data_IF_885433243656
#
_entry.id   IF_885433243656
#
_cell.length_a   1.000
_cell.length_b   1.000
_cell.length_c   1.000
_cell.angle_alpha   90.00
_cell.angle_beta   90.00
_cell.angle_gamma   90.00
#
_symmetry.space_group_name_H-M   'P 1'
#
loop_
_entity.id
_entity.type
_entity.pdbx_description
1 polymer ?
#
# COMPACT_ATOMS: atom_id res chain seq x y z
N UNK A 1 36.54 -9.94 -49.39
CA UNK A 1 36.41 -8.93 -48.44
C UNK A 1 34.80 -9.83 -48.65
N UNK A 2 34.22 -10.47 -49.56
CA UNK A 2 32.91 -11.36 -49.05
C UNK A 2 32.73 -12.15 -48.42
N UNK A 3 33.74 -13.15 -49.00
CA UNK A 3 33.86 -14.75 -48.16
C UNK A 3 34.46 -14.60 -46.58
N UNK A 4 35.50 -13.29 -46.31
CA UNK A 4 35.96 -12.24 -44.75
C UNK A 4 34.08 -11.95 -44.41
N UNK A 5 33.57 -11.83 -44.91
CA UNK A 5 32.33 -11.29 -44.60
C UNK A 5 31.23 -12.48 -44.50
N UNK A 6 31.27 -13.15 -44.98
CA UNK A 6 30.51 -14.27 -45.04
C UNK A 6 30.57 -15.78 -43.72
N UNK A 7 32.20 -15.68 -43.80
CA UNK A 7 32.94 -16.53 -42.29
C UNK A 7 32.41 -15.86 -41.51
N UNK A 8 32.65 -15.05 -41.54
CA UNK A 8 32.64 -14.03 -40.00
C UNK A 8 30.88 -14.20 -39.59
N UNK A 9 29.79 -13.72 -40.86
CA UNK A 9 28.54 -14.03 -40.23
C UNK A 9 27.99 -15.48 -40.11
N UNK A 10 28.54 -16.24 -40.78
CA UNK A 10 28.24 -18.15 -40.23
C UNK A 10 28.60 -18.46 -39.50
N UNK A 11 29.71 -17.68 -38.64
CA UNK A 11 29.91 -18.60 -37.12
C UNK A 11 29.17 -18.74 -36.33
N UNK A 12 28.52 -19.36 -35.54
CA UNK A 12 27.57 -19.51 -34.51
C UNK A 12 28.54 -19.81 -33.12
N UNK A 13 29.94 -19.85 -33.05
CA UNK A 13 30.65 -19.49 -32.19
C UNK A 13 30.45 -18.03 -31.26
N UNK A 14 30.97 -18.12 -29.66
CA UNK A 14 30.93 -17.13 -29.58
C UNK A 14 31.94 -16.75 -28.59
N UNK A 15 33.07 -17.38 -28.68
CA UNK A 15 34.86 -17.02 -28.27
C UNK A 15 35.65 -16.93 -29.01
N UNK A 16 35.04 -16.78 -30.00
CA UNK A 16 36.67 -16.59 -31.16
C UNK A 16 36.35 -14.73 -31.71
N UNK A 17 36.11 -14.18 -30.69
CA UNK A 17 35.97 -12.48 -31.47
C UNK A 17 37.33 -11.69 -31.69
N UNK A 18 38.60 -12.43 -31.12
CA UNK A 18 39.98 -11.90 -31.73
C UNK A 18 40.48 -12.72 -32.80
N UNK A 19 40.04 -13.37 -33.51
CA UNK A 19 40.66 -14.22 -34.84
C UNK A 19 39.31 -13.63 -35.88
N UNK A 20 38.04 -12.69 -35.63
CA UNK A 20 37.11 -12.02 -36.39
C UNK A 20 38.21 -10.67 -36.65
N UNK A 21 38.64 -10.05 -35.36
CA UNK A 21 39.83 -8.79 -35.48
C UNK A 21 40.73 -9.22 -36.77
N UNK A 22 41.46 -10.18 -36.56
CA UNK A 22 42.77 -10.92 -37.16
C UNK A 22 42.08 -10.59 -38.92
N UNK A 23 40.59 -11.56 -38.78
CA UNK A 23 39.95 -11.60 -40.17
C UNK A 23 40.13 -10.03 -41.16
N UNK A 24 39.50 -9.40 -40.08
CA UNK A 24 38.51 -8.21 -40.25
C UNK A 24 40.54 -7.07 -41.02
N UNK A 25 41.46 -6.95 -40.13
CA UNK A 25 42.36 -6.15 -40.19
C UNK A 25 42.99 -6.49 -41.68
N UNK A 26 43.04 -7.74 -41.65
CA UNK A 26 43.53 -8.17 -42.91
C UNK A 26 42.48 -7.71 -44.13
N UNK A 27 41.69 -6.63 -44.25
CA UNK A 27 41.28 -6.43 -45.24
C UNK A 27 41.59 -5.38 -46.28
N UNK A 28 41.19 -4.98 -47.47
CA UNK A 28 41.63 -3.83 -47.90
C UNK A 28 41.42 -2.43 -47.49
N UNK A 29 41.83 -1.51 -47.35
CA UNK A 29 41.43 -0.35 -46.39
C UNK A 29 41.00 0.64 -48.14
N UNK A 30 39.59 1.11 -47.43
CA UNK A 30 38.85 1.80 -48.40
C UNK A 30 39.57 2.85 -48.86
N UNK A 31 39.64 3.33 -50.45
CA UNK A 31 40.24 4.35 -51.09
C UNK A 31 41.40 3.23 -51.89
N UNK A 32 41.72 1.86 -51.22
CA UNK A 32 42.53 1.27 -52.30
C UNK A 32 42.24 0.63 -52.97
N UNK A 33 43.20 0.48 -55.16
CA UNK A 33 42.58 -0.05 -55.82
C UNK A 33 41.25 1.12 -56.45
N UNK A 34 40.74 0.64 -57.77
CA UNK A 34 39.89 0.50 -58.57
C UNK A 34 38.57 0.81 -57.53
N UNK A 35 38.09 2.19 -57.77
CA UNK A 35 36.63 2.22 -56.92
C UNK A 35 35.33 2.12 -57.73
N UNK A 36 34.77 1.36 -57.74
CA UNK A 36 33.25 0.55 -58.26
C UNK A 36 32.51 0.65 -57.50
N UNK A 37 30.96 0.47 -57.90
CA UNK A 37 29.60 0.90 -56.57
C UNK A 37 30.19 -0.49 -56.06
N UNK A 38 30.31 -2.14 -56.37
CA UNK A 38 30.71 -3.39 -55.70
C UNK A 38 31.52 -3.16 -54.62
N UNK A 39 32.97 -2.65 -54.96
CA UNK A 39 33.66 -2.28 -53.95
C UNK A 39 33.56 -1.36 -52.55
N UNK A 40 32.51 -0.26 -53.07
CA UNK A 40 31.85 0.59 -52.08
C UNK A 40 31.34 0.33 -51.40
N UNK A 41 30.19 -0.73 -51.88
CA UNK A 41 29.06 -1.71 -50.88
C UNK A 41 29.57 -2.16 -50.18
N UNK A 42 30.84 -2.61 -50.17
CA UNK A 42 31.54 -3.94 -49.76
C UNK A 42 32.04 -3.24 -48.62
N UNK A 43 32.97 -2.56 -48.43
CA UNK A 43 32.98 -1.64 -47.71
C UNK A 43 31.94 -0.83 -46.14
N UNK A 44 30.77 -0.70 -47.16
CA UNK A 44 29.96 0.04 -46.23
C UNK A 44 29.62 -1.48 -45.10
N UNK A 45 29.64 -2.58 -45.88
CA UNK A 45 29.26 -4.14 -44.88
C UNK A 45 30.15 -3.90 -43.83
N UNK A 46 31.72 -3.73 -44.21
CA UNK A 46 32.52 -4.03 -43.26
C UNK A 46 32.47 -2.90 -42.53
N UNK A 47 32.74 -1.69 -42.73
CA UNK A 47 32.27 -0.79 -41.74
C UNK A 47 30.84 -0.70 -40.82
N UNK A 48 30.01 -1.60 -40.82
CA UNK A 48 28.46 -2.45 -39.94
C UNK A 48 29.26 -3.13 -39.62
N UNK A 49 29.96 -4.43 -40.01
CA UNK A 49 30.48 -5.31 -39.01
C UNK A 49 31.48 -4.62 -37.99
N UNK A 50 32.26 -3.57 -38.30
CA UNK A 50 33.46 -3.46 -37.26
C UNK A 50 32.33 -2.54 -36.15
N UNK A 51 31.31 -2.37 -36.27
CA UNK A 51 30.30 -1.83 -35.41
C UNK A 51 29.57 -3.14 -34.62
N UNK A 52 29.18 -4.08 -35.66
CA UNK A 52 28.76 -5.37 -34.74
C UNK A 52 29.78 -6.28 -33.74
N UNK A 53 31.10 -5.76 -34.08
CA UNK A 53 32.47 -6.45 -33.45
C UNK A 53 32.58 -5.68 -32.39
N UNK A 54 32.43 -4.37 -31.86
CA UNK A 54 32.59 -3.53 -31.11
C UNK A 54 31.45 -3.84 -29.72
N UNK A 55 29.94 -4.10 -30.38
CA UNK A 55 29.42 -4.57 -29.67
C UNK A 55 29.25 -5.92 -28.94
N UNK A 56 29.63 -6.78 -29.64
CA UNK A 56 30.55 -8.25 -29.42
C UNK A 56 31.52 -8.13 -28.29
N UNK A 57 32.17 -7.60 -28.63
CA UNK A 57 33.40 -6.92 -27.66
C UNK A 57 32.52 -6.30 -26.16
N UNK A 58 31.66 -5.06 -26.01
CA UNK A 58 31.44 -4.58 -25.01
C UNK A 58 30.37 -6.24 -24.29
N UNK A 59 29.61 -6.86 -24.86
CA UNK A 59 29.01 -7.94 -24.22
C UNK A 59 29.91 -8.95 -24.04
N UNK A 60 31.34 -9.28 -24.53
CA UNK A 60 31.95 -10.11 -23.85
C UNK A 60 32.68 -9.50 -22.77
N UNK A 61 33.08 -8.24 -22.90
CA UNK A 61 33.63 -7.40 -21.56
C UNK A 61 32.69 -7.63 -20.59
N UNK A 62 31.71 -7.95 -20.12
CA UNK A 62 30.68 -7.74 -19.11
C UNK A 62 30.15 -9.04 -19.04
N UNK A 63 30.85 -10.58 -19.68
CA UNK A 63 30.64 -11.47 -19.64
C UNK A 63 29.67 -12.33 -19.75
N UNK A 64 28.44 -11.70 -21.11
CA UNK A 64 27.69 -11.97 -21.97
C UNK A 64 27.42 -12.41 -23.44
N UNK A 65 29.01 -12.95 -23.73
CA UNK A 65 29.15 -13.60 -24.74
C UNK A 65 27.73 -14.01 -25.62
N UNK A 66 27.86 -13.32 -27.14
CA UNK A 66 27.36 -13.57 -28.25
C UNK A 66 27.97 -14.15 -29.01
N UNK A 67 27.50 -14.47 -30.19
CA UNK A 67 27.78 -14.66 -31.83
C UNK A 67 27.48 -13.55 -32.65
N UNK A 68 28.40 -13.25 -33.44
CA UNK A 68 28.20 -11.98 -34.19
C UNK A 68 26.79 -11.84 -34.75
N UNK A 69 26.67 -13.32 -35.35
CA UNK A 69 25.24 -13.75 -35.95
C UNK A 69 23.80 -12.84 -35.46
N UNK A 70 24.03 -13.18 -33.87
CA UNK A 70 22.85 -12.43 -32.70
C UNK A 70 22.83 -11.29 -32.97
N UNK A 71 23.62 -10.92 -33.31
CA UNK A 71 23.78 -9.27 -33.44
C UNK A 71 23.23 -8.56 -34.41
N UNK A 72 23.58 -8.98 -35.47
CA UNK A 72 22.89 -9.13 -36.85
C UNK A 72 21.48 -9.21 -36.93
N UNK A 73 21.01 -10.15 -36.39
CA UNK A 73 19.90 -10.84 -36.45
C UNK A 73 18.80 -9.79 -35.15
N UNK A 74 19.28 -9.24 -34.23
CA UNK A 74 18.65 -9.03 -33.52
C UNK A 74 18.22 -6.92 -33.58
N UNK A 75 19.24 -6.34 -34.48
CA UNK A 75 19.72 -5.02 -34.71
C UNK A 75 18.49 -4.34 -35.34
N UNK A 76 17.25 -5.07 -35.39
CA UNK A 76 16.14 -4.33 -35.97
C UNK A 76 15.10 -4.77 -35.25
N UNK A 77 15.21 -5.37 -33.67
CA UNK A 77 14.25 -6.03 -33.47
C UNK A 77 14.04 -5.22 -31.93
N UNK A 78 13.28 -4.14 -31.94
CA UNK A 78 13.10 -3.49 -30.93
C UNK A 78 13.02 -4.56 -29.67
N UNK A 79 12.17 -5.73 -29.38
CA UNK A 79 11.92 -6.55 -28.29
C UNK A 79 13.38 -7.20 -27.57
N UNK A 80 13.76 -7.86 -28.86
CA UNK A 80 15.70 -8.37 -28.73
C UNK A 80 16.49 -7.11 -28.12
N UNK A 81 16.37 -6.47 -29.06
CA UNK A 81 17.16 -5.57 -28.48
C UNK A 81 17.07 -4.75 -27.08
N UNK A 82 15.82 -4.56 -26.24
CA UNK A 82 15.75 -4.29 -25.11
C UNK A 82 16.13 -5.30 -24.08
N UNK A 83 15.56 -6.76 -24.64
CA UNK A 83 16.09 -7.86 -23.67
C UNK A 83 17.74 -7.90 -23.26
N UNK A 84 17.94 -7.42 -24.75
CA UNK A 84 19.50 -7.48 -24.41
C UNK A 84 20.25 -6.50 -23.47
N UNK A 85 19.82 -5.18 -23.93
CA UNK A 85 20.12 -4.74 -23.05
C UNK A 85 19.99 -4.53 -21.28
N UNK A 86 18.80 -4.94 -21.13
CA UNK A 86 18.38 -5.70 -19.52
C UNK A 86 18.77 -6.33 -19.29
N UNK A 87 19.27 -7.71 -19.97
CA UNK A 87 20.59 -9.09 -19.34
C UNK A 87 21.46 -8.16 -19.21
N UNK A 88 22.15 -7.47 -19.97
CA UNK A 88 23.46 -7.37 -20.19
C UNK A 88 23.94 -6.63 -18.48
N UNK A 89 22.39 -5.49 -17.77
CA UNK A 89 22.51 -4.86 -16.86
C UNK A 89 22.45 -5.77 -15.46
N UNK A 90 21.55 -6.78 -16.05
CA UNK A 90 21.28 -7.70 -14.68
C UNK A 90 22.39 -8.68 -14.78
N UNK A 91 23.03 -8.94 -15.53
CA UNK A 91 24.65 -9.81 -15.29
C UNK A 91 25.38 -8.89 -14.99
N UNK A 92 25.86 -7.12 -14.96
CA UNK A 92 26.35 -6.64 -14.12
C UNK A 92 26.13 -6.78 -12.56
N UNK A 93 25.16 -7.00 -11.99
CA UNK A 93 24.42 -6.71 -11.02
C UNK A 93 24.48 -7.83 -10.25
N UNK A 94 25.29 -8.87 -10.77
CA UNK A 94 25.04 -10.15 -10.03
C UNK A 94 26.49 -9.70 -8.92
N UNK A 95 26.12 -10.93 -7.96
CA UNK A 95 27.26 -10.68 -6.91
C UNK A 95 28.81 -11.10 -7.61
N UNK A 96 29.70 -10.31 -6.74
CA UNK A 96 29.38 -9.43 -5.94
C UNK A 96 29.23 -8.04 -6.51
N UNK A 97 28.85 -7.24 -5.17
CA UNK A 97 28.44 -5.63 -5.61
C UNK A 97 29.60 -4.98 -6.47
N UNK A 98 28.96 -4.43 -7.36
CA UNK A 98 30.21 -3.62 -8.44
C UNK A 98 30.30 -2.06 -8.10
N UNK A 99 31.32 -1.04 -8.34
CA UNK A 99 31.42 0.24 -7.87
C UNK A 99 30.59 0.82 -9.16
N UNK A 100 30.31 2.35 -8.07
CA UNK A 100 29.46 3.57 -9.51
C UNK A 100 30.04 3.34 -10.74
N UNK A 101 31.53 3.59 -10.45
CA UNK A 101 32.54 3.67 -11.66
C UNK A 101 32.12 2.91 -12.94
N UNK A 102 32.01 1.59 -12.35
CA UNK A 102 31.64 0.26 -13.13
C UNK A 102 30.43 0.25 -13.83
N UNK A 103 29.20 0.89 -12.55
CA UNK A 103 27.77 1.57 -13.54
C UNK A 103 27.72 2.18 -14.69
N UNK A 104 28.31 3.21 -14.28
CA UNK A 104 28.31 4.15 -15.06
C UNK A 104 29.34 3.97 -16.61
N UNK A 105 30.28 2.91 -16.33
CA UNK A 105 30.59 2.28 -17.73
C UNK A 105 29.83 1.39 -18.39
N UNK A 106 28.88 0.83 -17.43
CA UNK A 106 27.61 0.23 -18.52
C UNK A 106 27.09 0.97 -18.98
N UNK A 107 26.49 2.01 -18.49
CA UNK A 107 25.41 3.29 -18.99
C UNK A 107 25.83 3.46 -20.43
N UNK A 108 27.42 3.96 -19.68
CA UNK A 108 28.55 4.46 -21.21
C UNK A 108 28.42 3.36 -22.49
N UNK A 109 28.54 1.85 -22.21
CA UNK A 109 28.56 1.29 -23.30
C UNK A 109 27.04 0.22 -23.60
N UNK A 110 25.88 0.66 -23.06
CA UNK A 110 24.34 0.63 -23.50
C UNK A 110 24.07 1.99 -24.67
N UNK A 111 24.60 3.06 -24.64
CA UNK A 111 24.37 4.11 -25.13
C UNK A 111 25.28 3.89 -26.63
N UNK A 112 26.66 3.38 -26.20
CA UNK A 112 27.66 3.09 -27.43
C UNK A 112 26.84 1.76 -28.15
N UNK A 113 26.48 0.74 -27.69
CA UNK A 113 25.33 0.12 -28.53
C UNK A 113 24.70 0.68 -28.84
N UNK A 114 23.90 1.12 -28.79
CA UNK A 114 22.34 2.20 -28.77
C UNK A 114 22.70 2.67 -30.01
N UNK A 115 23.61 3.83 -29.75
CA UNK A 115 23.98 4.71 -31.02
C UNK A 115 24.87 3.93 -32.59
N UNK A 116 25.64 2.74 -31.82
CA UNK A 116 26.23 2.22 -32.84
C UNK A 116 25.61 1.25 -33.70
N UNK A 117 24.53 0.22 -33.28
CA UNK A 117 24.00 -0.85 -33.51
C UNK A 117 22.44 -0.74 -33.15
N UNK A 118 22.12 -0.43 -32.13
CA UNK A 118 20.33 -0.84 -31.83
C UNK A 118 19.72 0.74 -32.18
N UNK A 119 20.02 0.95 -32.92
CA UNK A 119 18.97 2.40 -32.92
C UNK A 119 17.30 2.12 -33.28
N UNK A 120 16.97 1.19 -32.97
CA UNK A 120 15.60 0.73 -32.93
C UNK A 120 14.98 1.36 -31.65
N UNK A 121 16.07 1.14 -30.50
CA UNK A 121 15.79 1.77 -29.36
C UNK A 121 16.07 3.68 -29.49
N UNK A 122 15.17 3.99 -28.46
CA UNK A 122 15.58 5.58 -27.59
C UNK A 122 16.56 5.70 -27.14
N UNK A 123 17.61 6.53 -26.87
CA UNK A 123 18.68 6.66 -25.99
C UNK A 123 17.70 7.27 -24.66
N UNK A 124 16.74 7.52 -24.20
CA UNK A 124 15.93 7.36 -23.40
C UNK A 124 15.60 5.64 -22.02
N UNK A 125 15.34 4.87 -23.03
CA UNK A 125 14.91 3.34 -22.90
C UNK A 125 16.18 3.09 -22.15
N UNK A 126 17.55 3.29 -22.54
CA UNK A 126 18.71 2.99 -21.91
C UNK A 126 19.14 3.20 -20.64
N UNK A 127 18.71 4.45 -20.42
CA UNK A 127 18.47 5.18 -18.81
C UNK A 127 17.24 4.51 -18.10
N UNK A 128 16.28 4.62 -18.77
CA UNK A 128 15.22 3.80 -18.10
C UNK A 128 15.43 2.33 -17.55
N UNK A 129 15.97 1.60 -18.14
CA UNK A 129 16.54 -0.16 -18.47
C UNK A 129 17.62 0.32 -17.19
N UNK A 130 18.39 1.15 -17.33
CA UNK A 130 19.89 0.80 -16.56
C UNK A 130 19.51 1.78 -14.76
N UNK A 131 18.25 2.56 -15.01
CA UNK A 131 17.58 2.75 -13.44
C UNK A 131 16.62 1.85 -12.84
N UNK A 132 16.20 1.25 -13.97
CA UNK A 132 15.25 0.06 -12.97
C UNK A 132 16.55 -1.41 -12.59
N UNK A 133 17.57 -1.17 -13.28
CA UNK A 133 18.31 -2.62 -12.54
C UNK A 133 19.20 -2.20 -11.37
N UNK A 134 19.39 -0.50 -11.55
CA UNK A 134 19.82 -0.11 -10.25
C UNK A 134 18.89 -0.35 -9.19
N UNK A 135 17.83 0.12 -9.34
CA UNK A 135 16.69 -0.18 -8.32
C UNK A 135 16.20 -1.39 -7.68
N UNK A 136 16.51 -2.23 -8.48
CA UNK A 136 16.29 -3.74 -8.37
C UNK A 136 17.13 -4.37 -8.12
N UNK A 137 18.58 -3.93 -7.54
CA UNK A 137 19.74 -4.54 -7.44
C UNK A 137 20.01 -5.05 -6.34
N UNK A 138 18.85 -4.91 -5.23
CA UNK A 138 19.15 -5.62 -3.78
C UNK A 138 20.23 -4.55 -3.00
N UNK A 139 20.81 -3.33 -3.62
CA UNK A 139 21.70 -2.53 -2.98
C UNK A 139 22.00 -1.31 -2.47
N UNK A 140 21.08 -0.78 -1.53
CA UNK A 140 21.15 0.43 -0.94
C UNK A 140 21.64 1.71 -1.94
N UNK A 141 23.44 1.66 -1.97
CA UNK A 141 24.26 2.24 -2.82
C UNK A 141 23.74 2.53 -4.29
N UNK A 142 23.45 1.26 -4.85
CA UNK A 142 22.71 1.55 -6.29
C UNK A 142 21.49 2.41 -6.33
N UNK A 143 20.43 2.54 -5.57
CA UNK A 143 19.13 2.65 -5.16
C UNK A 143 19.79 4.28 -5.05
N UNK A 144 20.85 5.00 -4.34
CA UNK A 144 21.00 6.14 -4.00
C UNK A 144 21.47 6.57 -5.65
N UNK A 145 22.53 5.54 -6.30
CA UNK A 145 23.18 6.38 -7.01
C UNK A 145 22.07 6.89 -8.74
N UNK A 146 21.10 5.51 -8.58
CA UNK A 146 19.43 5.91 -9.46
C UNK A 146 18.69 6.95 -8.78
N UNK A 147 18.74 7.66 -7.94
CA UNK A 147 18.14 8.82 -7.37
C UNK A 147 18.96 9.68 -8.31
N UNK A 148 20.54 9.73 -8.23
CA UNK A 148 20.87 10.70 -9.23
C UNK A 148 20.77 10.81 -10.38
N UNK A 149 19.96 9.92 -11.32
CA UNK A 149 19.68 10.10 -12.56
C UNK A 149 18.48 9.89 -12.75
N UNK A 150 17.65 10.49 -12.06
CA UNK A 150 15.84 10.76 -12.13
C UNK A 150 15.94 11.83 -11.65
N UNK A 151 14.66 12.53 -11.78
CA UNK A 151 14.21 13.77 -11.69
C UNK A 151 13.07 13.34 -10.40
N UNK A 152 13.77 13.92 -9.27
CA UNK A 152 12.65 12.98 -7.98
C UNK A 152 11.95 14.47 -7.04
N UNK A 153 11.08 15.81 -8.27
CA UNK A 153 10.17 16.09 -8.18
C UNK A 153 9.27 17.01 -9.23
N UNK A 154 8.37 17.43 -9.56
CA UNK A 154 7.42 17.65 -10.79
C UNK A 154 7.90 18.78 -11.07
N UNK A 155 8.24 19.81 -9.78
CA UNK A 155 8.81 20.99 -9.75
C UNK A 155 10.01 21.29 -9.90
N UNK A 156 11.12 20.41 -10.42
CA UNK A 156 12.48 20.61 -10.38
C UNK A 156 12.59 21.14 -11.58
N UNK A 157 12.56 22.92 -11.34
CA UNK A 157 13.43 23.77 -12.27
C UNK A 157 14.69 23.03 -12.23
N UNK A 158 16.03 22.49 -13.26
CA UNK A 158 16.61 22.50 -13.74
C UNK A 158 18.01 23.59 -12.77
N UNK A 159 18.07 23.16 -11.74
CA UNK A 159 19.13 24.27 -11.13
C UNK A 159 20.46 23.64 -12.57
N UNK A 160 20.86 23.59 -13.01
CA UNK A 160 22.50 23.25 -13.49
C UNK A 160 22.98 23.67 -12.53
N UNK A 161 24.02 22.97 -12.09
CA UNK A 161 25.07 23.23 -11.10
C UNK A 161 25.79 24.33 -12.70
N UNK A 162 25.77 25.47 -12.50
CA UNK A 162 26.76 26.40 -13.12
C UNK A 162 28.56 26.42 -13.27
N UNK A 163 28.84 24.95 -13.07
CA UNK A 163 30.11 24.36 -13.13
C UNK A 163 30.30 23.16 -13.88
N UNK A 164 29.67 23.06 -14.98
CA UNK A 164 30.12 22.21 -16.49
C UNK A 164 30.71 23.01 -16.87
N UNK A 165 32.46 22.73 -16.49
CA UNK A 165 33.53 23.03 -17.38
C UNK A 165 33.03 22.18 -18.94
N UNK A 166 34.09 23.34 -19.68
CA UNK A 166 33.89 22.78 -21.40
C UNK A 166 34.48 21.82 -21.59
N UNK A 167 35.14 20.66 -20.81
CA UNK A 167 35.47 19.29 -21.13
C UNK A 167 34.76 18.29 -21.02
N UNK A 168 33.50 18.16 -20.45
CA UNK A 168 32.15 17.31 -20.81
C UNK A 168 31.11 17.10 -21.83
N UNK A 169 31.41 18.22 -22.49
CA UNK A 169 30.38 17.55 -23.62
C UNK A 169 30.91 16.87 -24.66
N UNK A 170 32.07 15.91 -24.31
CA UNK A 170 32.78 15.08 -24.99
C UNK A 170 32.26 13.41 -24.57
N UNK A 171 31.33 13.29 -23.60
CA UNK A 171 30.65 12.52 -22.99
C UNK A 171 29.00 12.67 -22.67
N UNK A 172 28.25 12.69 -23.59
CA UNK A 172 27.00 13.69 -24.04
C UNK A 172 25.65 13.09 -23.10
N UNK A 173 26.02 11.69 -23.13
CA UNK A 173 24.84 10.77 -22.27
C UNK A 173 24.62 10.17 -20.53
N UNK A 174 25.33 10.61 -20.22
CA UNK A 174 25.59 10.13 -18.64
C UNK A 174 25.07 10.57 -17.70
N UNK A 175 25.09 11.94 -17.96
CA UNK A 175 24.19 12.84 -17.34
C UNK A 175 22.68 12.99 -17.24
N UNK A 176 22.18 12.37 -18.51
CA UNK A 176 20.86 12.71 -18.79
C UNK A 176 19.89 11.90 -17.62
N UNK A 177 18.72 12.63 -17.24
CA UNK A 177 18.39 12.23 -16.24
C UNK A 177 16.87 11.67 -16.93
N UNK A 178 16.10 10.44 -16.05
CA UNK A 178 14.70 9.85 -16.55
C UNK A 178 13.76 11.17 -16.04
N UNK A 179 13.11 11.56 -16.81
CA UNK A 179 11.90 12.29 -16.74
C UNK A 179 10.85 11.68 -15.51
N UNK A 180 10.51 12.76 -14.99
CA UNK A 180 9.76 12.95 -13.67
C UNK A 180 8.33 11.80 -13.61
N UNK A 181 7.51 12.03 -14.45
CA UNK A 181 6.67 10.81 -14.94
C UNK A 181 7.33 9.41 -14.77
N UNK A 182 8.45 9.03 -15.75
CA UNK A 182 8.79 7.65 -15.96
C UNK A 182 9.30 7.09 -14.34
N UNK A 183 10.20 8.13 -13.90
CA UNK A 183 10.97 8.07 -13.19
C UNK A 183 10.02 7.62 -11.49
N UNK A 184 8.81 8.11 -11.47
CA UNK A 184 7.64 7.87 -10.58
C UNK A 184 7.35 6.62 -11.05
N UNK A 185 7.44 5.56 -12.21
CA UNK A 185 6.82 4.78 -12.70
C UNK A 185 7.58 3.47 -12.05
N UNK A 186 9.01 3.92 -12.08
CA UNK A 186 10.36 3.03 -12.02
C UNK A 186 10.33 2.77 -10.85
N UNK A 187 10.11 4.05 -9.69
CA UNK A 187 10.07 3.51 -8.61
C UNK A 187 9.34 2.88 -8.01
N UNK A 188 7.64 3.48 -8.19
CA UNK A 188 6.82 2.61 -7.72
C UNK A 188 6.56 1.12 -7.94
N UNK A 189 7.12 0.89 -9.30
CA UNK A 189 7.42 -0.76 -9.71
C UNK A 189 8.58 -1.42 -8.92
N UNK A 190 9.80 -1.05 -8.87
CA UNK A 190 10.71 -1.46 -7.99
C UNK A 190 10.02 -1.58 -6.25
N UNK A 191 9.34 -0.56 -5.67
CA UNK A 191 9.30 -0.77 -4.38
C UNK A 191 8.07 -1.93 -3.95
N UNK A 192 7.50 -2.20 -5.34
CA UNK A 192 6.15 -3.44 -5.23
C UNK A 192 6.80 -4.31 -5.41
N UNK A 193 8.01 -4.30 -6.32
CA UNK A 193 8.31 -5.62 -6.20
C UNK A 193 9.34 -6.13 -4.77
N UNK A 194 9.96 -5.19 -4.23
CA UNK A 194 10.49 -5.80 -2.73
C UNK A 194 9.41 -5.97 -1.94
N UNK A 195 8.55 -5.30 -1.83
CA UNK A 195 7.32 -5.33 -0.77
C UNK A 195 6.64 -6.86 -1.10
N UNK A 196 6.09 -7.18 -2.44
CA UNK A 196 5.44 -8.13 -2.26
C UNK A 196 6.44 -9.70 -2.22
N UNK A 197 7.75 -9.61 -2.74
CA UNK A 197 8.88 -10.41 -2.74
C UNK A 197 9.41 -10.54 -0.85
N UNK A 198 8.90 -9.60 0.09
CA UNK A 198 9.40 -9.67 1.65
C UNK A 198 8.48 -10.82 1.62
N UNK A 199 9.25 -11.48 3.16
CA UNK A 199 8.61 -12.82 3.47
C UNK A 199 8.36 -12.61 5.23
N UNK A 200 8.46 -11.19 5.29
CA UNK A 200 7.97 -10.95 6.75
C UNK A 200 7.90 -9.51 7.26
N UNK A 201 7.38 -8.92 8.15
CA UNK A 201 7.09 -7.87 7.96
C UNK A 201 8.11 -6.80 8.42
N UNK A 202 9.35 -7.65 8.90
CA UNK A 202 10.41 -6.64 8.66
C UNK A 202 11.06 -7.29 8.25
N UNK A 203 11.17 -7.50 6.63
CA UNK A 203 12.33 -8.16 5.80
C UNK A 203 12.93 -7.26 5.40
N UNK A 204 14.39 -7.17 5.26
CA UNK A 204 15.00 -6.14 4.73
C UNK A 204 14.86 -5.05 3.47
N UNK A 205 14.09 -6.17 2.56
CA UNK A 205 13.62 -5.55 1.48
C UNK A 205 12.49 -4.32 1.30
N UNK A 206 11.72 -4.76 2.83
CA UNK A 206 10.71 -3.76 3.41
C UNK A 206 12.06 -2.06 3.40
N UNK A 207 12.62 -2.47 3.46
CA UNK A 207 13.85 -0.76 4.02
C UNK A 207 14.35 -0.35 2.14
N UNK A 208 14.78 -1.40 1.67
CA UNK A 208 15.11 -0.73 -0.09
C UNK A 208 13.47 -0.47 -0.73
N UNK A 209 12.90 -1.11 -0.39
CA UNK A 209 11.01 -0.88 -0.97
C UNK A 209 10.69 0.81 -0.79
N UNK A 210 10.83 1.60 0.90
CA UNK A 210 11.12 2.38 1.33
C UNK A 210 12.31 3.13 0.92
N UNK A 211 13.22 3.02 0.96
CA UNK A 211 14.42 3.46 0.02
C UNK A 211 14.12 4.17 -1.43
N UNK A 212 13.33 3.26 -2.03
CA UNK A 212 13.17 3.72 -3.70
C UNK A 212 12.17 4.93 -3.32
N UNK A 213 11.13 4.60 -2.84
CA UNK A 213 10.09 5.45 -2.52
C UNK A 213 10.36 6.96 -2.20
N UNK A 214 11.19 7.15 -1.27
CA UNK A 214 12.07 8.53 -0.90
C UNK A 214 12.83 8.83 -1.95
N UNK A 215 12.95 8.87 -3.10
CA UNK A 215 13.61 9.37 -4.12
C UNK A 215 12.83 10.11 -4.59
N UNK A 216 11.78 9.93 -4.55
CA UNK A 216 10.48 11.09 -5.06
C UNK A 216 10.13 11.99 -3.77
N UNK A 217 11.19 13.10 -4.03
CA UNK A 217 11.07 14.15 -2.58
C UNK A 217 9.46 15.16 -2.91
N UNK A 218 8.82 15.11 -3.48
CA UNK A 218 7.50 15.35 -3.48
C UNK A 218 6.03 14.84 -3.09
N UNK A 219 6.36 13.59 -3.08
CA UNK A 219 5.77 12.53 -2.02
C UNK A 219 4.02 12.57 -3.13
N UNK A 220 4.09 12.03 -4.40
CA UNK A 220 2.91 12.36 -4.73
C UNK A 220 1.44 11.11 -4.45
N UNK A 221 0.26 11.28 -4.63
CA UNK A 221 -0.35 10.29 -3.22
C UNK A 221 -0.14 8.84 -3.99
N UNK A 222 0.27 8.77 -5.08
CA UNK A 222 0.61 7.17 -5.50
C UNK A 222 1.64 6.55 -4.53
N UNK A 223 2.43 7.38 -4.15
CA UNK A 223 4.09 6.78 -4.05
C UNK A 223 3.66 6.89 -2.16
N UNK A 224 2.62 8.20 -2.05
CA UNK A 224 2.36 8.03 -0.42
C UNK A 224 1.36 6.76 -0.10
N UNK A 225 0.55 6.38 -1.13
CA UNK A 225 -0.05 4.89 -0.75
C UNK A 225 0.99 3.75 -0.12
N UNK A 226 2.25 3.51 -1.13
CA UNK A 226 3.25 2.65 -1.06
C UNK A 226 3.92 2.84 0.35
N UNK A 227 4.01 4.60 0.87
CA UNK A 227 4.72 4.54 2.00
C UNK A 227 3.77 4.39 3.24
N UNK A 228 2.42 3.99 3.10
CA UNK A 228 1.40 4.34 4.55
C UNK A 228 1.43 3.02 4.29
N UNK A 229 1.21 1.94 3.25
CA UNK A 229 1.43 0.19 3.77
C UNK A 229 2.59 -0.39 4.40
N UNK A 230 3.64 0.38 3.70
CA UNK A 230 4.62 -0.06 4.77
C UNK A 230 5.21 0.24 5.87
N UNK A 231 4.82 1.80 6.20
CA UNK A 231 4.66 2.16 7.39
C UNK A 231 3.63 1.02 8.18
N UNK A 232 2.33 0.81 7.81
CA UNK A 232 1.49 0.39 9.01
C UNK A 232 2.07 -1.49 9.12
N UNK A 233 2.84 -2.15 8.47
CA UNK A 233 3.66 -2.93 8.49
C UNK A 233 4.23 -3.02 10.35
N UNK A 234 5.29 -2.33 10.70
CA UNK A 234 5.57 -1.70 12.04
C UNK A 234 4.57 -2.07 12.69
N UNK A 235 3.31 -1.30 12.89
CA UNK A 235 2.22 -1.56 13.85
C UNK A 235 1.74 -2.81 13.82
N UNK A 236 1.41 -3.52 12.12
CA UNK A 236 1.29 -5.06 12.54
C UNK A 236 1.60 -5.81 13.53
N UNK A 237 3.00 -5.32 13.37
CA UNK A 237 4.23 -6.13 13.82
C UNK A 237 4.14 -6.55 15.60
N UNK A 238 3.89 -5.09 15.63
CA UNK A 238 3.77 -4.53 16.94
C UNK A 238 2.56 -4.95 17.99
N UNK A 239 1.42 -5.32 17.10
CA UNK A 239 0.01 -5.95 16.98
C UNK A 239 0.55 -8.07 17.41
N UNK A 240 1.86 -7.81 17.27
CA UNK A 240 2.10 -9.74 16.65
C UNK A 240 0.83 -9.97 15.66
N UNK A 241 0.79 -9.73 14.42
CA UNK A 241 -0.08 -10.53 13.79
C UNK A 241 1.08 -11.17 12.50
N UNK A 242 0.88 -12.46 12.62
CA UNK A 242 1.11 -13.30 11.75
C UNK A 242 0.87 -13.09 10.00
N UNK A 243 1.43 -12.56 8.85
CA UNK A 243 0.72 -12.08 7.97
C UNK A 243 1.97 -11.72 7.11
N UNK A 244 2.06 -12.07 5.67
CA UNK A 244 2.74 -11.35 4.80
C UNK A 244 2.98 -10.05 4.11
N UNK A 245 3.58 -9.22 3.91
CA UNK A 245 3.32 -8.38 3.60
C UNK A 245 2.29 -8.22 2.29
N UNK A 246 2.43 -9.26 1.09
CA UNK A 246 1.36 -9.49 -0.12
C UNK A 246 0.25 -9.38 0.02
N UNK A 247 -0.26 -10.32 1.62
CA UNK A 247 -1.40 -10.73 2.09
C UNK A 247 -1.82 -9.56 2.65
N UNK A 248 -1.63 -8.80 2.94
CA UNK A 248 -1.95 -7.05 3.61
C UNK A 248 -1.95 -6.23 2.19
N UNK A 249 -1.31 -6.10 1.45
CA UNK A 249 -1.59 -5.50 0.03
C UNK A 249 -2.77 -6.26 -0.48
N UNK A 250 -3.01 -7.07 -0.31
CA UNK A 250 -4.28 -7.94 -1.45
C UNK A 250 -5.60 -8.10 -0.95
N UNK A 251 -5.25 -7.29 0.56
CA UNK A 251 -6.32 -7.64 1.88
C UNK A 251 -7.66 -6.36 1.32
N UNK A 252 -8.79 -7.21 0.52
CA UNK A 252 -9.88 -6.22 0.32
C UNK A 252 -10.34 -5.62 1.24
N UNK A 253 -10.78 -6.27 2.21
CA UNK A 253 -11.47 -6.17 4.11
C UNK A 253 -10.20 -5.50 4.85
N UNK A 254 -9.87 -3.94 4.87
CA UNK A 254 -8.85 -3.35 5.73
C UNK A 254 -9.14 -3.80 6.81
N UNK A 255 -10.59 -3.59 7.12
CA UNK A 255 -11.07 -3.56 8.78
C UNK A 255 -10.67 -4.51 9.39
N UNK A 256 -10.81 -6.26 8.53
CA UNK A 256 -10.50 -7.61 9.26
C UNK A 256 -9.05 -7.01 9.59
N UNK A 257 -8.10 -6.74 8.84
CA UNK A 257 -6.32 -6.56 10.06
C UNK A 257 -6.64 -5.89 11.31
N UNK A 258 -7.77 -5.05 11.23
CA UNK A 258 -7.41 -4.27 12.87
C UNK A 258 -8.01 -5.33 13.82
N UNK A 259 -9.36 -5.70 13.63
CA UNK A 259 -10.06 -7.37 13.99
C UNK A 259 -8.95 -8.09 14.44
N UNK A 260 -7.84 -8.41 13.59
CA UNK A 260 -7.27 -9.08 13.86
C UNK A 260 -6.06 -9.00 15.24
N UNK A 261 -5.81 -7.53 14.98
CA UNK A 261 -4.90 -6.72 16.01
C UNK A 261 -5.55 -6.64 17.23
N UNK A 262 -6.65 -6.63 17.19
CA UNK A 262 -7.52 -6.62 18.40
C UNK A 262 -7.84 -7.87 19.01
N UNK A 263 -7.92 -8.98 18.67
CA UNK A 263 -8.35 -10.31 18.66
C UNK A 263 -6.99 -10.70 19.54
N UNK A 264 -5.51 -10.70 19.03
CA UNK A 264 -4.16 -11.01 19.16
C UNK A 264 -3.73 -10.48 20.19
N UNK A 265 -3.97 -9.08 21.11
CA UNK A 265 -3.84 -8.83 21.82
C UNK A 265 -5.31 -7.88 22.95
N UNK A 266 -5.36 -8.70 24.00
CA UNK A 266 -6.44 -9.03 24.64
C UNK A 266 -6.71 -7.61 25.45
N UNK A 267 -5.83 -6.48 25.97
CA UNK A 267 -5.51 -4.76 25.90
C UNK A 267 -5.37 -4.12 25.00
N UNK A 268 -5.53 -4.15 23.73
CA UNK A 268 -4.97 -3.20 22.37
C UNK A 268 -6.78 -2.78 22.47
N UNK A 269 -7.74 -2.92 23.05
CA UNK A 269 -8.84 -1.81 23.37
C UNK A 269 -8.04 -0.46 23.89
N UNK A 270 -7.55 -0.35 24.68
CA UNK A 270 -6.26 0.64 25.71
C UNK A 270 -5.79 1.58 24.23
N UNK A 271 -5.03 0.93 23.19
CA UNK A 271 -4.28 1.88 22.49
C UNK A 271 -4.85 2.45 21.02
N UNK A 272 -6.33 2.91 21.32
CA UNK A 272 -7.12 3.81 20.51
C UNK A 272 -6.40 4.70 19.54
N UNK A 273 -5.94 5.39 20.00
CA UNK A 273 -4.73 6.08 19.04
C UNK A 273 -3.69 5.16 17.95
N UNK A 274 -3.12 4.21 18.24
CA UNK A 274 -2.13 3.53 17.64
C UNK A 274 -3.10 2.77 16.31
N UNK A 275 -4.40 1.93 16.39
CA UNK A 275 -5.35 1.77 15.86
C UNK A 275 -6.22 2.51 14.88
N UNK A 276 -6.55 3.30 15.66
CA UNK A 276 -6.99 4.48 14.55
C UNK A 276 -5.93 5.09 13.68
N UNK A 277 -4.45 5.36 13.89
CA UNK A 277 -3.43 5.41 12.71
C UNK A 277 -2.98 4.50 12.03
N UNK A 278 -3.14 3.00 12.58
CA UNK A 278 -2.76 1.77 11.76
C UNK A 278 -4.30 1.91 10.71
N UNK A 279 -5.09 1.76 11.28
CA UNK A 279 -6.74 2.02 10.23
C UNK A 279 -6.28 2.90 8.75
N UNK A 280 -5.83 4.24 9.54
CA UNK A 280 -5.77 5.30 8.31
C UNK A 280 -4.72 5.32 7.47
N UNK A 281 -3.20 4.12 8.22
CA UNK A 281 -2.24 4.18 6.99
C UNK A 281 -2.82 2.78 5.80
N UNK A 282 -3.80 1.80 6.48
CA UNK A 282 -4.20 1.02 6.10
C UNK A 282 -5.27 1.29 4.79
N UNK A 283 -5.82 2.44 5.43
CA UNK A 283 -6.91 3.13 4.40
C UNK A 283 -8.50 2.05 4.74
N UNK A 284 -8.18 2.24 5.71
CA UNK A 284 -9.70 1.46 6.19
C UNK A 284 -11.21 2.18 5.75
N UNK A 285 -11.79 1.83 5.17
CA UNK A 285 -13.15 2.86 4.87
C UNK A 285 -12.93 3.08 3.20
N UNK A 286 -11.79 3.39 3.00
CA UNK A 286 -11.59 3.53 1.41
C UNK A 286 -11.07 5.38 1.30
N UNK A 287 -10.50 5.26 2.56
CA UNK A 287 -10.12 7.15 3.18
C UNK A 287 -11.15 7.85 3.95
N UNK A 288 -11.96 7.07 3.47
CA UNK A 288 -13.31 8.24 4.53
C UNK A 288 -13.00 8.31 6.11
N UNK A 289 -12.26 8.63 6.54
CA UNK A 289 -11.77 8.87 8.00
C UNK A 289 -12.49 9.07 9.16
N UNK A 290 -14.08 9.38 8.59
CA UNK A 290 -15.33 9.78 9.32
C UNK A 290 -15.57 8.55 9.93
N UNK A 291 -15.69 7.49 8.84
CA UNK A 291 -16.40 6.08 8.57
C UNK A 291 -15.26 5.18 9.32
N UNK A 292 -14.27 5.88 9.12
CA UNK A 292 -12.79 4.78 9.65
C UNK A 292 -12.90 4.86 11.16
N UNK A 293 -12.66 5.75 11.56
CA UNK A 293 -12.66 6.46 13.26
C UNK A 293 -14.01 5.70 13.28
N UNK A 294 -15.21 5.80 13.48
CA UNK A 294 -16.81 5.04 13.80
C UNK A 294 -15.97 3.46 13.66
N UNK A 295 -16.02 2.92 12.66
CA UNK A 295 -15.89 1.54 12.33
C UNK A 295 -14.80 1.01 13.46
N UNK A 296 -13.67 1.68 13.83
CA UNK A 296 -12.57 0.68 14.74
C UNK A 296 -13.17 1.46 16.20
N UNK A 297 -13.93 2.70 16.48
CA UNK A 297 -14.04 2.88 18.05
C UNK A 297 -15.12 1.63 17.94
N UNK A 298 -16.01 1.63 17.23
CA UNK A 298 -17.00 0.37 17.29
C UNK A 298 -16.12 -0.99 17.99
N UNK A 299 -15.58 -1.58 17.01
CA UNK A 299 -14.33 -2.96 17.28
C UNK A 299 -13.87 -2.40 18.65
N UNK A 300 -13.47 -1.47 19.62
CA UNK A 300 -12.40 -1.13 20.73
C UNK A 300 -13.34 -1.49 21.29
N UNK A 301 -14.72 -0.97 21.54
CA UNK A 301 -16.15 -0.46 22.87
C UNK A 301 -16.11 -2.19 22.59
N UNK A 302 -16.48 -3.02 21.73
CA UNK A 302 -16.84 -4.56 21.98
C UNK A 302 -15.58 -4.96 22.28
N UNK A 303 -14.61 -4.81 22.54
CA UNK A 303 -13.43 -5.73 22.98
C UNK A 303 -13.35 -5.23 24.48
N UNK A 304 -13.44 -3.85 24.60
CA UNK A 304 -13.67 -3.60 25.67
C UNK A 304 -14.42 -3.81 26.73
N UNK A 305 -15.72 -4.38 25.90
CA UNK A 305 -16.73 -4.76 27.07
C UNK A 305 -16.42 -6.34 27.24
N UNK A 306 -16.53 -7.05 25.93
CA UNK A 306 -15.56 -8.39 26.29
C UNK A 306 -14.89 -8.47 27.71
N UNK A 307 -14.04 -7.82 27.74
CA UNK A 307 -12.59 -7.64 28.41
C UNK A 307 -13.51 -7.34 30.04
N UNK A 308 -14.92 -6.91 30.25
CA UNK A 308 -15.33 -6.43 31.26
C UNK A 308 -14.83 -5.05 31.67
N UNK A 309 -14.20 -4.32 30.99
CA UNK A 309 -14.04 -3.03 30.95
C UNK A 309 -14.70 -2.04 30.83
N UNK A 310 -15.54 -1.81 31.58
CA UNK A 310 -16.88 -0.74 31.31
C UNK A 310 -16.67 0.16 31.17
N UNK A 311 -15.63 0.76 31.62
CA UNK A 311 -15.10 2.47 31.37
C UNK A 311 -14.47 2.78 30.50
N UNK A 312 -13.76 1.76 29.79
CA UNK A 312 -13.08 1.75 28.26
C UNK A 312 -13.99 1.36 27.37
N UNK A 313 -15.29 0.75 27.60
CA UNK A 313 -15.96 0.20 26.61
C UNK A 313 -16.55 1.90 26.28
N UNK A 314 -17.33 2.57 27.34
CA UNK A 314 -18.05 3.66 27.53
C UNK A 314 -17.30 4.64 27.11
N UNK A 315 -16.06 4.69 27.39
CA UNK A 315 -15.36 6.16 26.30
C UNK A 315 -15.69 6.08 25.17
N UNK A 316 -15.18 5.02 24.52
CA UNK A 316 -15.41 4.41 23.06
C UNK A 316 -16.61 4.89 21.98
N UNK A 317 -17.55 4.61 23.36
CA UNK A 317 -19.08 4.59 23.05
C UNK A 317 -19.22 5.88 23.12
N UNK A 318 -18.71 6.93 23.46
CA UNK A 318 -19.13 8.42 23.97
C UNK A 318 -18.24 9.14 22.79
N UNK A 319 -17.06 8.59 22.11
CA UNK A 319 -16.77 9.33 21.07
C UNK A 319 -17.45 8.79 19.72
N UNK A 320 -17.93 7.74 19.90
CA UNK A 320 -19.19 6.92 18.62
C UNK A 320 -20.64 8.18 18.76
N UNK A 321 -20.72 8.60 19.94
CA UNK A 321 -21.95 9.46 20.12
C UNK A 321 -21.36 10.60 19.73
N UNK A 322 -20.64 11.07 20.46
CA UNK A 322 -20.21 12.97 20.21
C UNK A 322 -19.44 12.75 18.36
N UNK A 323 -19.28 11.66 17.74
CA UNK A 323 -19.16 11.95 16.61
C UNK A 323 -19.61 11.43 15.35
N UNK A 324 -21.29 11.56 16.26
CA UNK A 324 -23.06 11.16 15.72
C UNK A 324 -22.58 9.58 14.55
N UNK A 325 -22.01 8.73 14.68
CA UNK A 325 -21.99 7.49 14.09
C UNK A 325 -22.96 6.40 14.81
N UNK A 326 -24.10 6.26 13.97
CA UNK A 326 -24.89 5.87 14.38
C UNK A 326 -25.13 3.90 13.79
N UNK A 327 -24.36 3.98 13.44
CA UNK A 327 -23.59 2.45 13.09
C UNK A 327 -23.17 1.67 14.71
N UNK A 328 -22.59 2.42 15.32
CA UNK A 328 -22.38 2.08 16.79
C UNK A 328 -23.42 1.99 17.82
N UNK A 329 -24.94 2.18 17.03
CA UNK A 329 -26.08 1.54 17.99
C UNK A 329 -25.66 0.85 18.88
N UNK A 330 -25.22 -0.87 18.36
CA UNK A 330 -25.20 -1.59 18.57
C UNK A 330 -24.11 -1.78 19.77
N UNK A 331 -23.16 -1.51 19.38
CA UNK A 331 -22.22 -1.47 20.82
C UNK A 331 -22.55 -0.74 22.01
N UNK A 332 -23.18 0.81 21.79
CA UNK A 332 -23.90 1.14 22.59
C UNK A 332 -25.42 0.12 23.41
N UNK A 333 -26.09 -0.52 22.63
CA UNK A 333 -27.08 -0.98 22.97
C UNK A 333 -26.57 -2.13 24.32
N UNK A 334 -26.00 -2.77 23.83
CA UNK A 334 -24.89 -4.05 24.28
C UNK A 334 -24.20 -2.95 26.00
N UNK A 335 -23.60 -2.39 26.02
CA UNK A 335 -23.01 -2.39 27.47
C UNK A 335 -24.29 -1.25 28.25
N UNK A 336 -25.38 -0.28 27.58
CA UNK A 336 -26.56 0.19 28.21
C UNK A 336 -27.44 -1.13 29.13
N UNK A 337 -27.51 -2.24 28.36
CA UNK A 337 -27.96 -3.10 29.21
C UNK A 337 -27.01 -3.97 29.93
N UNK A 338 -25.65 -3.67 29.79
CA UNK A 338 -24.90 -4.70 30.81
C UNK A 338 -25.32 -3.86 32.41
N UNK A 339 -25.90 -5.33 32.72
CA UNK A 339 -26.09 -5.07 34.72
C UNK A 339 -24.84 -5.12 35.19
N UNK A 340 -23.50 -5.47 34.70
CA UNK A 340 -21.99 -5.30 35.54
C UNK A 340 -21.81 -3.84 35.02
N UNK A 341 -22.26 -3.08 34.41
CA UNK A 341 -21.94 -1.86 34.64
C UNK A 341 -22.69 -1.12 35.29
N UNK A 342 -22.79 -0.10 36.22
CA UNK A 342 -23.12 0.32 37.56
C UNK A 342 -23.39 1.77 37.08
N UNK A 343 -23.09 2.63 36.81
CA UNK A 343 -23.49 3.55 35.61
C UNK A 343 -24.64 3.78 35.40
N UNK A 344 -25.73 4.22 36.01
CA UNK A 344 -27.41 4.11 35.33
C UNK A 344 -27.23 5.33 34.16
N UNK A 345 -26.76 6.87 34.86
CA UNK A 345 -26.90 7.44 34.17
C UNK A 345 -26.58 7.13 32.46
N UNK A 346 -24.79 6.88 32.67
CA UNK A 346 -24.21 5.96 31.20
C UNK A 346 -25.06 5.18 30.94
N UNK A 347 -25.30 4.37 31.38
CA UNK A 347 -26.59 3.71 30.39
C UNK A 347 -27.78 4.10 30.08
N UNK A 348 -28.17 5.12 30.74
CA UNK A 348 -29.47 5.51 30.19
C UNK A 348 -28.73 6.72 28.60
N UNK A 349 -27.92 6.84 29.05
CA UNK A 349 -27.69 7.84 27.28
C UNK A 349 -27.34 6.55 26.34
N UNK A 350 -26.90 5.59 26.94
CA UNK A 350 -26.18 4.57 25.65
C UNK A 350 -27.25 4.46 24.95
N UNK A 351 -28.34 4.20 25.93
CA UNK A 351 -29.61 3.42 25.43
C UNK A 351 -30.53 4.19 24.59
N UNK A 352 -30.54 5.69 24.78
CA UNK A 352 -31.42 6.76 24.14
C UNK A 352 -30.57 6.94 22.82
N UNK A 353 -29.12 6.89 23.05
CA UNK A 353 -28.69 6.58 21.60
C UNK A 353 -28.93 5.80 21.03
N UNK A 354 -28.90 4.76 20.79
CA UNK A 354 -29.26 3.70 20.88
C UNK A 354 -30.65 3.46 19.79
N UNK A 355 -31.68 3.84 20.49
CA UNK A 355 -33.01 4.18 20.06
C UNK A 355 -33.41 5.13 19.23
N UNK A 356 -32.57 6.17 18.83
CA UNK A 356 -32.66 7.59 17.64
C UNK A 356 -31.39 6.35 16.40
N UNK A 357 -30.76 5.20 16.90
CA UNK A 357 -29.75 5.17 15.39
C UNK A 357 -30.07 3.72 14.93
N UNK A 358 -31.14 2.92 16.10
CA UNK A 358 -31.36 1.05 16.13
C UNK A 358 -32.26 1.49 14.71
N UNK A 359 -32.25 0.13 13.79
CA UNK A 359 -32.87 -0.60 13.18
C UNK A 359 -34.60 -1.10 13.68
N UNK A 360 -35.51 -0.56 12.89
CA UNK A 360 -37.18 -1.20 13.46
C UNK A 360 -37.42 -2.60 13.93
N UNK A 361 -36.66 -3.24 13.93
CA UNK A 361 -36.86 -4.96 14.90
C UNK A 361 -35.89 -4.34 16.08
N UNK A 362 -35.23 -3.60 16.10
CA UNK A 362 -34.65 -3.61 17.57
C UNK A 362 -35.17 -2.12 18.46
N UNK A 363 -36.43 -1.62 18.47
CA UNK A 363 -36.63 -0.90 18.95
C UNK A 363 -37.61 -0.52 20.30
N UNK A 364 -38.49 -2.28 20.18
CA UNK A 364 -39.05 -2.62 21.27
C UNK A 364 -37.83 -3.21 22.39
N UNK A 365 -37.49 -4.13 21.83
CA UNK A 365 -36.68 -4.82 22.88
C UNK A 365 -35.61 -3.48 23.75
N UNK A 366 -35.13 -2.36 23.08
CA UNK A 366 -34.17 -1.40 23.59
C UNK A 366 -35.73 -0.59 24.32
N UNK A 367 -36.51 -0.11 24.28
CA UNK A 367 -37.21 0.33 24.77
C UNK A 367 -38.03 -0.14 26.14
N UNK A 368 -37.88 -1.58 26.27
CA UNK A 368 -38.26 -2.42 27.15
C UNK A 368 -37.31 -2.21 28.15
N UNK A 369 -35.94 -2.61 27.74
CA UNK A 369 -35.07 -2.38 28.39
C UNK A 369 -34.41 -1.12 29.14
N UNK A 370 -34.98 0.28 28.14
CA UNK A 370 -35.04 1.49 28.83
C UNK A 370 -35.67 1.73 29.98
N UNK A 371 -36.95 1.15 29.83
CA UNK A 371 -38.11 0.86 30.84
C UNK A 371 -37.51 0.73 32.52
N UNK A 372 -36.87 -0.84 32.30
CA UNK A 372 -36.42 -1.49 33.10
C UNK A 372 -35.34 -0.75 33.89
N UNK A 373 -34.69 0.02 33.26
CA UNK A 373 -33.63 0.54 33.70
C UNK A 373 -34.04 1.60 34.81
N UNK A 374 -35.14 2.67 34.03
CA UNK A 374 -36.18 3.87 34.55
C UNK A 374 -36.07 3.52 36.24
N UNK A 375 -36.95 2.03 36.36
CA UNK A 375 -37.11 1.36 37.16
C UNK A 375 -36.28 1.24 38.57
N UNK A 376 -35.10 1.00 38.03
CA UNK A 376 -33.68 0.71 38.74
C UNK A 376 -33.69 1.79 39.67
N UNK A 377 -33.90 3.32 38.63
CA UNK A 377 -33.13 4.08 38.98
C UNK A 377 -34.57 5.10 39.98
N UNK A 378 -35.28 4.37 39.68
CA UNK A 378 -36.36 4.71 40.68
C UNK A 378 -36.81 3.66 41.92
N UNK A 379 -36.10 3.90 42.72
CA UNK A 379 -36.11 2.91 44.09
C UNK A 379 -37.59 2.09 44.24
N UNK A 380 -37.37 0.98 45.20
CA UNK A 380 -38.74 -0.20 44.83
C UNK A 380 -39.92 0.90 45.73
N UNK A 381 -41.20 0.91 45.54
CA UNK A 381 -42.39 0.88 46.47
C UNK A 381 -42.19 -0.28 47.66
N UNK A 382 -42.27 -0.09 48.73
CA UNK A 382 -42.57 -1.13 50.06
C UNK A 382 -43.29 -1.87 49.96
N UNK A 383 -43.35 -2.98 49.54
CA UNK A 383 -44.41 -3.63 49.45
C UNK A 383 -44.81 -4.74 50.71
N UNK A 384 -45.71 -4.82 51.37
CA UNK A 384 -46.20 -5.39 52.79
C UNK A 384 -46.55 -6.79 52.79
N UNK A 385 -46.33 -7.91 53.49
CA UNK A 385 -46.26 -9.15 52.86
C UNK A 385 -47.94 -9.25 53.65
N UNK A 386 -48.45 -10.59 53.73
CA UNK A 386 -48.37 -11.63 54.69
C UNK A 386 -48.88 -13.01 53.70
N UNK A 387 -48.79 -14.17 54.98
CA UNK A 387 -48.46 -15.42 54.58
C UNK A 387 -49.91 -16.22 54.17
N UNK A 388 -50.01 -17.17 53.52
CA UNK A 388 -50.03 -18.75 53.84
C UNK A 388 -51.63 -19.36 53.64
N UNK A 389 -51.20 -20.51 52.79
CA UNK A 389 -52.52 -21.69 52.61
C UNK A 389 -52.73 -22.14 51.21
N UNK A 390 -51.96 -23.49 51.61
CA UNK A 390 -52.10 -24.55 50.32
C UNK A 390 -53.29 -25.35 50.15
N UNK A 391 -54.00 -24.85 48.86
CA UNK A 391 -54.98 -25.53 47.77
C UNK A 391 -55.18 -24.14 47.07
N UNK A 392 -55.79 -23.35 47.61
CA UNK A 392 -55.38 -21.56 46.81
C UNK A 392 -54.43 -21.68 46.07
N UNK A 393 -52.70 -22.29 46.15
CA UNK A 393 -51.73 -21.98 45.71
C UNK A 393 -52.03 -22.00 44.17
N UNK A 394 -52.81 -22.55 43.19
CA UNK A 394 -52.15 -22.75 41.62
C UNK A 394 -53.03 -21.55 41.47
N UNK A 395 -54.18 -21.72 42.13
CA UNK A 395 -55.16 -20.16 41.15
C UNK A 395 -54.87 -18.77 41.93
N UNK A 396 -54.34 -18.97 43.36
CA UNK A 396 -53.39 -17.48 43.63
C UNK A 396 -52.17 -17.47 43.22
N UNK A 397 -51.42 -18.54 42.70
CA UNK A 397 -50.12 -18.49 41.84
C UNK A 397 -50.36 -18.21 40.92
N UNK A 398 -51.48 -18.70 39.58
CA UNK A 398 -51.58 -17.82 38.48
C UNK A 398 -52.52 -16.41 38.47
N UNK A 399 -52.73 -16.44 39.35
CA UNK A 399 -53.90 -14.82 39.54
C UNK A 399 -52.42 -13.86 40.20
N UNK A 400 -51.79 -14.41 40.78
CA UNK A 400 -50.54 -13.84 41.30
C UNK A 400 -49.64 -13.33 40.50
N UNK A 401 -49.59 -14.01 39.56
CA UNK A 401 -48.23 -14.63 38.08
C UNK A 401 -49.22 -13.68 37.44
N UNK A 402 -50.48 -13.29 37.04
CA UNK A 402 -50.99 -12.92 35.88
C UNK A 402 -51.10 -11.24 36.52
N UNK A 403 -51.44 -11.40 37.71
CA UNK A 403 -51.15 -9.24 38.72
C UNK A 403 -49.74 -9.00 38.54
N UNK A 404 -49.00 -10.03 38.99
CA UNK A 404 -47.25 -9.85 38.51
C UNK A 404 -46.97 -9.23 36.99
N UNK A 405 -47.76 -10.32 36.28
CA UNK A 405 -47.40 -9.95 34.54
C UNK A 405 -48.09 -8.81 34.30
N UNK A 406 -49.34 -8.40 34.64
CA UNK A 406 -50.28 -7.38 34.25
C UNK A 406 -49.63 -5.92 35.26
N UNK A 407 -48.83 -6.52 36.39
CA UNK A 407 -48.41 -5.02 36.88
C UNK A 407 -46.99 -4.82 36.03
N UNK A 408 -46.27 -5.52 36.20
CA UNK A 408 -45.11 -5.20 35.45
C UNK A 408 -45.41 -4.84 34.13
N UNK A 409 -46.05 -5.37 33.27
CA UNK A 409 -46.97 -4.59 31.88
C UNK A 409 -47.58 -3.38 32.31
N UNK A 410 -47.98 -3.30 33.10
CA UNK A 410 -49.05 -2.00 33.44
C UNK A 410 -47.45 -1.08 33.99
N UNK A 411 -46.44 -1.45 34.63
CA UNK A 411 -45.34 -0.25 34.93
C UNK A 411 -44.81 0.02 34.06
N UNK A 412 -44.49 -1.17 33.31
CA UNK A 412 -43.16 -1.00 32.04
C UNK A 412 -44.15 -0.07 30.66
N UNK A 413 -45.91 -0.60 30.78
CA UNK A 413 -46.35 0.91 29.69
C UNK A 413 -46.64 1.80 30.24
N UNK A 414 -46.81 1.82 31.36
CA UNK A 414 -46.73 2.87 32.54
C UNK A 414 -45.45 3.59 31.98
N UNK A 415 -44.11 3.12 32.26
CA UNK A 415 -42.83 3.94 32.26
C UNK A 415 -42.31 4.11 30.86
N UNK A 416 -43.19 2.92 29.68
CA UNK A 416 -42.85 3.70 28.66
C UNK A 416 -43.32 4.36 27.92
N UNK A 417 -44.82 4.63 28.76
CA UNK A 417 -45.62 5.87 28.40
C UNK A 417 -44.92 7.10 29.35
N UNK A 418 -44.36 7.09 29.96
CA UNK A 418 -43.97 8.17 31.13
C UNK A 418 -42.50 8.48 30.17
N UNK A 419 -41.68 8.06 29.98
CA UNK A 419 -40.28 8.22 29.18
C UNK A 419 -41.11 8.79 28.07
N UNK A 420 -41.36 8.52 27.12
CA UNK A 420 -42.16 9.18 26.10
C UNK A 420 -43.03 10.42 26.48
N UNK A 421 -43.44 10.73 27.38
CA UNK A 421 -43.92 12.10 27.98
C UNK A 421 -42.79 12.91 28.41
N UNK A 422 -41.88 12.64 28.33
CA UNK A 422 -40.45 13.35 29.51
C UNK A 422 -40.31 14.10 28.53
N UNK A 423 -40.16 15.32 28.38
CA UNK A 423 -39.57 16.66 27.86
C UNK A 423 -38.10 16.31 28.34
N UNK A 424 -37.21 15.80 29.12
CA UNK A 424 -36.24 15.77 29.30
C UNK A 424 -35.29 14.63 28.30
N UNK A 425 -36.38 13.29 28.08
CA UNK A 425 -35.80 12.83 26.79
C UNK A 425 -35.42 12.80 25.79
N UNK A 426 -36.98 14.07 25.52
CA UNK A 426 -36.90 14.25 23.67
C UNK A 426 -35.74 15.26 23.64
N UNK A 427 -35.40 16.46 24.61
CA UNK A 427 -34.04 17.18 24.54
C UNK A 427 -32.95 16.44 24.40
N UNK A 428 -33.07 15.16 25.04
CA UNK A 428 -31.47 14.26 25.33
C UNK A 428 -31.46 13.55 23.53
N UNK A 429 -32.25 13.11 22.99
CA UNK A 429 -33.05 12.68 21.90
C UNK A 429 -32.64 13.44 20.73
N UNK A 430 -33.22 14.88 21.07
CA UNK A 430 -32.83 16.13 20.00
C UNK A 430 -30.97 16.16 19.63
N UNK A 431 -30.31 15.86 21.02
CA UNK A 431 -29.00 16.17 20.91
C UNK A 431 -28.33 15.02 20.07
N UNK A 432 -28.63 14.00 20.37
CA UNK A 432 -28.70 12.98 19.35
C UNK A 432 -28.70 12.73 18.13
N UNK A 433 -29.59 13.34 17.64
CA UNK A 433 -30.78 13.99 15.85
C UNK A 433 -29.60 14.83 15.96
N UNK A 434 -28.27 15.09 15.30
CA UNK A 434 -27.47 15.82 14.30
C UNK A 434 -28.43 16.10 13.05
N UNK A 435 -28.66 17.38 12.49
CA UNK A 435 -29.31 17.50 11.48
C UNK A 435 -28.09 16.79 10.09
N UNK A 436 -28.83 16.75 9.08
CA UNK A 436 -28.43 15.64 7.95
C UNK A 436 -27.30 16.51 7.15
N UNK A 437 -27.72 18.02 7.44
CA UNK A 437 -27.79 19.24 6.36
C UNK A 437 -26.04 19.92 6.95
N UNK A 438 -25.15 19.36 6.30
CA UNK A 438 -23.67 20.16 5.79
C UNK A 438 -22.70 19.23 5.40
N UNK A 439 -22.68 18.42 4.25
CA UNK A 439 -21.88 17.50 3.63
C UNK A 439 -21.37 17.36 1.95
N UNK A 440 -22.21 18.04 1.43
CA UNK A 440 -22.30 18.07 0.23
C UNK A 440 -21.24 19.20 -0.07
N UNK A 441 -19.94 18.99 0.07
CA UNK A 441 -19.03 20.41 -0.53
C UNK A 441 -17.77 19.70 -1.48
N UNK A 442 -18.37 20.20 -2.54
CA UNK A 442 -17.38 20.27 -3.86
C UNK A 442 -16.20 19.40 -4.03
N UNK A 443 -16.92 18.52 -5.26
CA UNK A 443 -15.81 18.78 -6.28
C UNK A 443 -15.59 19.84 -7.15
N UNK A 444 -14.61 20.21 -7.33
CA UNK A 444 -14.76 21.85 -7.85
C UNK A 444 -13.27 21.68 -7.95
#
# INVERSE_FOLDING_TARGET
MTVALECIYSCERDDQLSLCYDILECLPQRGYGPETHITASLHDQVDKLEKHLSVVEVLEKHGLQKPISYVRSSQTSTEEAHALMVKLCRHTGRPPPVSESVWRGVLQDLLDMQHSVYTCLQPDTCHQIFVESLLCSSCPENVSLAGQLIHCSAVSHDVFPVSVSFRDRGRGGVNVKVNYHTAVELVLAAAREYFNSSTSLTDPCIELARACLKLITDCPPAVQEEMDIISSLSMLEYFNLKILPLQVRLRVDRLSLIEQCISQCSKAYTQSALLLDLATLLRVAGGDQWRCKGQVFSLLAHQALQALDYKASYIHCQDLMASGYGDGWEVCSLLGQCEGYLDLRARQELLAFSLTHCPPASIHPLLAASSDLQTQSSGPPSSVSPLGGAAGDLLHRTTNRTIEVLANTGLTTKAVLTAVSDHSWWKNQLNNLRPLHVRTQRVG
#
